data_IF_565072099543
#
_entry.id   IF_565072099543
#
_cell.length_a   1.000
_cell.length_b   1.000
_cell.length_c   1.000
_cell.angle_alpha   90.00
_cell.angle_beta   90.00
_cell.angle_gamma   90.00
#
_symmetry.space_group_name_H-M   'P 1'
#
loop_
_entity.id
_entity.type
_entity.pdbx_description
1 polymer ?
#
# COMPACT_ATOMS: atom_id res chain seq x y z
N UNK A 1 -39.46 67.67 4.07
CA UNK A 1 -39.86 66.91 2.40
C UNK A 1 -38.62 67.36 1.20
N UNK A 2 -37.22 66.40 1.80
CA UNK A 2 -36.02 66.34 1.24
C UNK A 2 -35.60 64.85 1.38
N UNK A 3 -36.00 63.81 0.38
CA UNK A 3 -35.62 62.49 -0.09
C UNK A 3 -33.93 62.47 -0.40
N UNK A 4 -33.25 61.52 0.35
CA UNK A 4 -31.69 61.62 0.71
C UNK A 4 -31.87 59.76 0.00
N UNK A 5 -31.67 59.98 -1.27
CA UNK A 5 -31.81 58.52 -1.59
C UNK A 5 -30.33 57.83 -2.33
N UNK A 6 -30.13 56.98 -0.67
CA UNK A 6 -28.73 56.14 -0.85
C UNK A 6 -28.82 55.03 -1.86
N UNK A 7 -28.08 54.74 -2.84
CA UNK A 7 -27.52 54.07 -3.59
C UNK A 7 -27.20 52.57 -3.14
N UNK A 8 -27.36 51.70 -2.52
CA UNK A 8 -26.77 50.45 -2.08
C UNK A 8 -26.15 49.90 -2.88
N UNK A 9 -24.70 49.47 -3.53
CA UNK A 9 -24.09 49.36 -4.64
C UNK A 9 -23.85 47.60 -3.79
N UNK A 10 -24.84 46.99 -4.48
CA UNK A 10 -24.08 45.45 -3.98
C UNK A 10 -23.28 44.93 -4.62
N UNK A 11 -22.05 44.50 -3.62
CA UNK A 11 -20.69 43.66 -3.97
C UNK A 11 -21.52 42.05 -4.12
N UNK A 12 -21.37 41.51 -4.99
CA UNK A 12 -21.70 40.06 -5.58
C UNK A 12 -19.98 39.37 -5.38
N UNK A 13 -20.05 38.95 -4.14
CA UNK A 13 -18.96 37.77 -4.42
C UNK A 13 -18.65 36.54 -4.54
N UNK A 14 -18.90 36.39 -5.92
CA UNK A 14 -18.43 35.01 -6.44
C UNK A 14 -17.43 33.71 -6.06
N UNK A 15 -18.08 32.99 -4.94
CA UNK A 15 -17.30 31.92 -4.75
C UNK A 15 -16.99 30.85 -5.51
N UNK A 16 -15.71 31.02 -6.06
CA UNK A 16 -15.36 30.12 -6.90
C UNK A 16 -14.86 29.00 -6.35
N UNK A 17 -15.71 27.64 -6.52
CA UNK A 17 -15.41 26.28 -6.17
C UNK A 17 -14.34 26.09 -7.16
N UNK A 18 -12.82 26.02 -6.19
CA UNK A 18 -11.32 25.26 -6.82
C UNK A 18 -12.23 23.42 -6.61
N UNK A 19 -12.46 23.10 -7.72
CA UNK A 19 -12.48 21.60 -7.70
C UNK A 19 -11.03 21.04 -6.96
N UNK A 20 -11.26 20.37 -6.14
CA UNK A 20 -10.26 19.91 -4.91
C UNK A 20 -9.75 18.82 -6.51
N UNK A 21 -8.16 18.97 -6.64
CA UNK A 21 -7.83 18.07 -7.95
C UNK A 21 -7.80 16.63 -7.09
N UNK A 22 -8.68 15.45 -7.82
CA UNK A 22 -8.98 14.22 -7.65
C UNK A 22 -7.19 13.79 -7.82
N UNK A 23 -6.69 13.97 -6.71
CA UNK A 23 -5.12 13.03 -6.10
C UNK A 23 -5.62 11.58 -6.71
N UNK A 24 -5.23 11.10 -7.88
CA UNK A 24 -4.84 9.88 -8.75
C UNK A 24 -3.94 9.08 -7.57
N UNK A 25 -4.43 8.43 -6.42
CA UNK A 25 -3.28 7.59 -6.07
C UNK A 25 -2.18 7.72 -5.74
N UNK A 26 -0.91 8.74 -5.60
CA UNK A 26 0.18 8.24 -5.24
C UNK A 26 0.22 8.45 -3.87
N UNK A 27 -0.01 7.88 -2.86
CA UNK A 27 -0.04 7.97 -1.45
C UNK A 27 -0.06 6.84 -0.99
N UNK A 28 0.95 6.01 -0.73
CA UNK A 28 1.06 4.66 0.55
C UNK A 28 2.04 3.84 -0.26
N UNK A 29 2.39 3.28 0.90
CA UNK A 29 3.19 2.33 0.73
C UNK A 29 2.87 1.19 0.40
N UNK A 30 3.52 0.89 -0.83
CA UNK A 30 3.92 -0.67 -1.97
C UNK A 30 2.48 -0.29 -2.71
N UNK A 31 2.85 -0.43 -3.71
CA UNK A 31 1.74 -0.28 -5.23
C UNK A 31 1.26 -1.93 -5.58
N UNK A 32 -0.11 -2.09 -4.32
CA UNK A 32 -0.36 -3.18 -5.02
C UNK A 32 -1.51 -3.77 -6.46
N UNK A 33 -1.47 -4.22 -7.21
CA UNK A 33 -1.97 -4.50 -8.41
C UNK A 33 -2.17 -5.71 -8.69
N UNK A 34 -3.71 -6.06 -9.33
CA UNK A 34 -3.98 -6.95 -9.76
C UNK A 34 -2.83 -7.22 -11.05
N UNK A 35 -2.30 -8.58 -11.74
CA UNK A 35 -1.48 -8.89 -13.24
C UNK A 35 -2.09 -10.36 -13.77
N UNK A 36 -1.63 -10.37 -14.97
CA UNK A 36 -1.79 -11.77 -15.58
C UNK A 36 -0.35 -12.48 -15.19
N UNK A 37 0.38 -11.81 -14.93
CA UNK A 37 1.99 -12.13 -14.91
C UNK A 37 1.66 -12.98 -13.17
N UNK A 38 2.02 -14.42 -13.53
CA UNK A 38 2.42 -14.96 -12.42
C UNK A 38 3.74 -15.23 -12.00
N UNK A 39 3.94 -15.63 -10.23
CA UNK A 39 5.57 -16.21 -9.92
C UNK A 39 5.90 -17.25 -10.37
N UNK A 40 7.08 -17.77 -10.95
CA UNK A 40 7.59 -18.64 -11.50
C UNK A 40 7.02 -20.12 -10.53
N UNK A 41 7.03 -20.99 -11.15
CA UNK A 41 6.25 -22.69 -10.51
C UNK A 41 4.89 -22.52 -10.31
N UNK A 42 4.16 -21.39 -10.36
CA UNK A 42 2.65 -21.20 -10.17
C UNK A 42 1.73 -22.07 -11.03
N UNK A 43 1.06 -22.88 -10.72
CA UNK A 43 -0.29 -23.22 -11.46
C UNK A 43 -0.56 -22.53 -12.18
N UNK A 44 -1.28 -23.38 -13.24
CA UNK A 44 -1.67 -22.54 -14.65
C UNK A 44 -3.10 -21.88 -14.25
N UNK A 45 -3.76 -22.55 -13.56
CA UNK A 45 -5.31 -21.97 -13.22
C UNK A 45 -5.34 -20.98 -12.47
N UNK A 46 -4.18 -20.32 -11.41
CA UNK A 46 -3.95 -19.82 -10.45
C UNK A 46 -4.12 -18.13 -11.10
N UNK A 47 -4.80 -17.12 -9.78
CA UNK A 47 -4.75 -15.90 -10.44
C UNK A 47 -4.08 -15.05 -9.59
N UNK A 48 -2.90 -14.26 -9.47
CA UNK A 48 -1.91 -13.66 -8.97
C UNK A 48 -2.18 -11.84 -8.91
N UNK A 49 -2.22 -11.36 -7.63
CA UNK A 49 -1.28 -9.84 -7.61
C UNK A 49 -0.23 -9.88 -7.00
N UNK A 50 0.19 -8.32 -7.08
CA UNK A 50 1.86 -8.11 -7.02
C UNK A 50 1.89 -6.76 -6.23
N UNK A 51 2.47 -6.90 -4.83
CA UNK A 51 2.40 -6.20 -3.86
C UNK A 51 3.76 -5.41 -4.18
N UNK A 52 4.46 -4.13 -5.01
CA UNK A 52 5.81 -3.43 -5.55
C UNK A 52 5.91 -2.48 -4.14
N UNK A 53 6.93 -3.24 -3.64
CA UNK A 53 7.66 -1.78 -2.54
C UNK A 53 8.49 -1.04 -3.18
N UNK A 54 8.38 -0.08 -2.94
CA UNK A 54 9.44 0.82 -3.95
C UNK A 54 11.00 0.86 -3.36
N UNK A 55 12.19 1.45 -4.37
CA UNK A 55 13.48 1.66 -3.84
C UNK A 55 12.95 2.77 -3.33
N UNK A 56 14.05 2.97 -1.62
CA UNK A 56 14.21 4.33 -1.37
C UNK A 56 15.77 4.19 -1.07
N UNK A 57 16.09 5.75 -2.08
CA UNK A 57 17.43 6.30 -2.39
C UNK A 57 17.66 7.22 -1.13
N UNK A 58 18.57 7.39 -0.43
CA UNK A 58 19.25 8.28 0.55
C UNK A 58 20.19 8.79 0.12
N UNK A 59 20.75 9.78 0.51
CA UNK A 59 21.54 10.72 1.17
C UNK A 59 22.60 10.22 1.96
N UNK A 60 23.26 9.27 1.96
CA UNK A 60 23.91 8.98 3.61
C UNK A 60 25.44 9.74 3.31
N UNK A 61 25.86 10.38 4.22
CA UNK A 61 27.19 10.92 5.51
C UNK A 61 28.13 9.38 5.50
N UNK A 62 29.18 8.78 4.72
CA UNK A 62 30.40 8.22 5.18
C UNK A 62 31.51 8.88 5.00
N UNK A 63 32.50 8.35 6.22
CA UNK A 63 33.68 8.81 6.22
C UNK A 63 34.88 8.15 5.81
N UNK A 64 35.34 8.82 4.46
CA UNK A 64 36.59 8.33 4.11
C UNK A 64 37.79 8.41 4.89
N UNK A 65 38.04 7.27 5.01
CA UNK A 65 39.63 7.29 5.60
C UNK A 65 40.51 7.67 4.23
N UNK A 66 41.22 9.24 4.38
CA UNK A 66 41.97 9.67 3.44
C UNK A 66 43.40 9.91 3.98
N UNK A 67 43.94 9.35 4.74
CA UNK A 67 45.39 8.83 5.53
C UNK A 67 45.35 8.01 6.68
N UNK A 68 45.96 7.34 7.09
CA UNK A 68 45.97 6.19 8.39
C UNK A 68 46.20 6.83 9.24
N UNK A 69 46.26 6.59 10.77
CA UNK A 69 47.19 7.25 12.02
C UNK A 69 48.60 6.46 11.49
N UNK A 70 49.60 7.34 12.03
CA UNK A 70 50.87 6.81 12.31
C UNK A 70 51.18 6.30 13.96
N UNK A 71 51.63 5.32 14.07
CA UNK A 71 51.65 4.85 15.50
C UNK A 71 53.42 3.94 15.20
N UNK A 72 53.83 4.33 17.02
CA UNK A 72 55.94 3.66 17.09
C UNK A 72 55.44 2.31 16.76
N UNK A 73 56.35 1.50 16.86
CA UNK A 73 56.32 -0.15 17.58
C UNK A 73 55.90 0.20 19.14
N UNK A 74 56.29 0.82 19.94
CA UNK A 74 54.91 0.88 21.26
C UNK A 74 54.57 0.99 21.38
N UNK A 75 53.16 1.42 20.29
CA UNK A 75 52.10 2.02 20.45
C UNK A 75 51.51 3.08 20.41
N UNK A 76 52.76 4.52 20.43
CA UNK A 76 52.29 5.54 20.91
C UNK A 76 51.55 5.95 19.06
N UNK A 77 50.70 6.93 19.42
CA UNK A 77 50.03 7.48 17.75
C UNK A 77 51.32 9.03 17.69
N UNK A 78 51.69 9.15 16.44
CA UNK A 78 52.83 10.00 16.23
C UNK A 78 51.67 11.04 15.82
N UNK A 79 50.91 10.65 14.63
CA UNK A 79 50.14 11.32 13.76
C UNK A 79 48.29 10.96 13.57
N UNK A 80 47.37 11.01 13.95
CA UNK A 80 46.00 11.21 13.58
C UNK A 80 45.62 10.46 11.96
N UNK A 81 44.80 9.63 12.52
CA UNK A 81 43.97 9.49 10.89
C UNK A 81 43.56 10.51 10.21
N UNK A 82 43.64 10.60 9.16
CA UNK A 82 42.29 11.89 8.42
C UNK A 82 41.60 11.31 7.85
N UNK A 83 40.29 11.69 8.36
CA UNK A 83 39.02 11.36 7.12
C UNK A 83 38.76 12.49 6.50
N UNK A 84 37.32 12.45 5.47
CA UNK A 84 36.85 12.95 4.83
C UNK A 84 34.94 12.31 4.89
N UNK A 85 35.03 13.33 5.43
CA UNK A 85 33.09 13.51 4.98
C UNK A 85 32.69 13.17 3.53
N UNK A 86 32.39 12.44 2.78
CA UNK A 86 31.30 12.35 1.34
C UNK A 86 29.89 11.98 1.43
N UNK A 87 28.85 12.74 1.06
CA UNK A 87 27.65 12.70 0.42
C UNK A 87 27.31 11.66 -0.35
N UNK A 88 26.64 10.49 -0.31
CA UNK A 88 26.56 9.74 -1.36
C UNK A 88 25.09 9.28 -1.41
N UNK A 89 24.28 9.18 -2.74
CA UNK A 89 23.31 8.64 -2.85
C UNK A 89 23.54 6.95 -3.24
N UNK A 90 22.50 6.36 -1.71
CA UNK A 90 22.70 4.87 -1.83
C UNK A 90 21.17 4.56 -1.72
N UNK A 91 20.96 3.33 -2.50
CA UNK A 91 19.89 2.50 -2.17
C UNK A 91 19.99 1.92 -0.92
N UNK A 92 19.49 2.58 0.04
CA UNK A 92 19.22 2.03 1.19
C UNK A 92 17.71 1.05 1.13
N UNK A 93 17.36 0.65 0.71
CA UNK A 93 15.98 -0.35 0.51
C UNK A 93 16.11 -0.46 -1.26
N UNK A 94 15.95 -1.53 -1.22
CA UNK A 94 15.65 -2.18 -3.26
C UNK A 94 14.28 -2.28 -2.82
N UNK A 95 13.87 -2.24 -4.48
CA UNK A 95 12.68 -2.66 -4.87
C UNK A 95 12.70 -4.02 -5.17
N UNK A 96 11.35 -4.40 -3.73
CA UNK A 96 11.14 -5.85 -4.08
C UNK A 96 9.13 -5.95 -4.43
N UNK A 97 9.27 -6.81 -5.64
CA UNK A 97 8.08 -7.19 -5.91
C UNK A 97 7.16 -8.67 -5.31
N UNK A 98 6.85 -8.69 -4.35
CA UNK A 98 5.83 -9.72 -3.70
C UNK A 98 4.66 -10.24 -4.01
N UNK A 99 4.43 -11.72 -4.27
CA UNK A 99 3.49 -12.19 -5.07
C UNK A 99 2.40 -12.34 -3.99
N UNK A 100 0.81 -12.62 -4.29
CA UNK A 100 -0.34 -13.15 -3.37
C UNK A 100 -1.05 -13.76 -3.76
N UNK A 101 -1.50 -14.67 -3.80
CA UNK A 101 -2.94 -15.73 -4.57
C UNK A 101 -4.44 -14.40 -4.22
N UNK A 102 -4.79 -14.63 -5.81
CA UNK A 102 -6.31 -14.21 -5.21
C UNK A 102 -7.13 -15.16 -5.93
N UNK A 103 -8.59 -14.86 -5.73
CA UNK A 103 -9.65 -15.79 -6.26
C UNK A 103 -9.87 -14.90 -7.88
N UNK A 104 -10.00 -16.23 -8.28
CA UNK A 104 -10.15 -15.85 -10.01
C UNK A 104 -10.95 -14.92 -10.33
N UNK A 105 -11.42 -14.33 -11.52
CA UNK A 105 -12.28 -13.47 -11.91
C UNK A 105 -13.76 -14.31 -11.97
N UNK A 106 -13.21 -15.41 -12.66
CA UNK A 106 -14.37 -16.42 -12.50
C UNK A 106 -14.82 -17.25 -11.47
N UNK A 107 -14.44 -17.30 -10.73
CA UNK A 107 -14.66 -17.39 -9.01
C UNK A 107 -15.30 -16.34 -8.41
N UNK A 108 -15.37 -15.22 -9.01
CA UNK A 108 -15.92 -14.11 -8.06
C UNK A 108 -17.30 -13.87 -8.61
N UNK A 109 -18.14 -15.05 -8.40
CA UNK A 109 -19.55 -15.00 -9.11
C UNK A 109 -20.32 -14.19 -8.04
N UNK A 110 -21.19 -13.85 -8.13
CA UNK A 110 -22.59 -13.15 -7.61
C UNK A 110 -22.35 -13.56 -6.11
N UNK A 111 -22.75 -15.74 -6.35
CA UNK A 111 -23.03 -15.94 -5.15
C UNK A 111 -21.91 -16.68 -4.08
N UNK A 112 -20.42 -16.15 -4.87
CA UNK A 112 -19.07 -16.49 -4.23
C UNK A 112 -19.46 -14.61 -3.02
N UNK A 113 -19.87 -13.62 -3.80
CA UNK A 113 -19.47 -12.61 -3.46
C UNK A 113 -20.54 -12.01 -2.38
N UNK A 114 -21.67 -12.57 -2.34
CA UNK A 114 -23.03 -12.93 -1.46
C UNK A 114 -22.55 -13.34 -0.22
N UNK A 115 -21.69 -14.51 -0.24
CA UNK A 115 -21.11 -15.06 0.86
C UNK A 115 -20.01 -14.43 1.27
N UNK A 116 -19.05 -13.76 0.50
CA UNK A 116 -18.09 -12.83 1.60
C UNK A 116 -18.70 -11.89 2.49
N UNK A 117 -19.71 -10.78 1.52
CA UNK A 117 -19.97 -9.91 2.37
C UNK A 117 -20.93 -10.55 3.54
N UNK A 118 -21.90 -11.25 3.37
CA UNK A 118 -22.53 -12.19 5.01
C UNK A 118 -21.66 -12.48 5.76
N UNK A 119 -19.86 -13.16 5.51
CA UNK A 119 -19.24 -13.68 6.42
C UNK A 119 -18.14 -12.40 7.06
N UNK A 120 -18.14 -11.16 6.10
CA UNK A 120 -17.56 -9.89 6.82
C UNK A 120 -18.74 -9.15 7.75
N UNK A 121 -19.97 -9.47 7.05
CA UNK A 121 -21.28 -8.62 8.38
C UNK A 121 -21.16 -9.56 9.47
N UNK A 122 -20.89 -10.86 9.78
CA UNK A 122 -20.97 -11.69 10.81
C UNK A 122 -19.70 -11.32 11.29
N UNK A 123 -18.87 -10.38 11.14
CA UNK A 123 -17.76 -9.79 11.79
C UNK A 123 -17.68 -8.55 12.29
N UNK A 124 -19.25 -8.13 12.11
CA UNK A 124 -19.25 -6.65 12.10
C UNK A 124 -18.47 -5.33 11.12
N UNK A 125 -17.79 -5.61 10.09
CA UNK A 125 -17.15 -5.29 8.88
C UNK A 125 -17.70 -4.57 8.20
N UNK A 126 -18.85 -5.53 7.34
CA UNK A 126 -19.85 -5.15 6.49
C UNK A 126 -20.86 -4.76 6.63
N UNK A 127 -21.90 -3.21 6.80
CA UNK A 127 -23.02 -3.43 7.72
C UNK A 127 -24.31 -3.08 6.16
N UNK A 128 -23.65 -2.93 4.97
CA UNK A 128 -24.35 -2.91 3.59
C UNK A 128 -25.58 -4.17 3.56
N UNK A 129 -26.27 -4.02 2.24
CA UNK A 129 -27.11 -5.24 1.61
C UNK A 129 -26.09 -5.99 1.07
N UNK A 130 -26.74 -7.25 1.36
CA UNK A 130 -25.87 -8.24 0.45
C UNK A 130 -26.37 -8.16 -0.87
N UNK A 131 -26.16 -8.14 -1.97
CA UNK A 131 -26.36 -7.81 -3.40
C UNK A 131 -25.32 -9.00 -3.82
N UNK A 132 -24.36 -9.20 -3.71
CA UNK A 132 -23.60 -10.38 -5.08
C UNK A 132 -22.77 -9.63 -5.68
N UNK A 133 -22.62 -8.41 -5.10
CA UNK A 133 -21.24 -7.11 -6.21
C UNK A 133 -20.46 -6.50 -5.06
N UNK A 134 -19.17 -6.46 -6.17
CA UNK A 134 -18.11 -6.34 -5.47
C UNK A 134 -17.50 -4.94 -5.28
N UNK A 135 -18.67 -4.16 -4.76
CA UNK A 135 -19.30 -2.67 -4.94
C UNK A 135 -17.96 -1.84 -4.03
N UNK A 136 -18.17 -0.73 -4.08
CA UNK A 136 -17.37 0.36 -3.13
C UNK A 136 -17.01 -0.29 -1.71
N UNK A 137 -18.97 -0.33 -1.38
CA UNK A 137 -19.07 -0.72 0.17
C UNK A 137 -17.93 -2.62 0.41
N UNK A 138 -18.19 -3.02 -0.23
CA UNK A 138 -17.84 -4.43 -0.06
C UNK A 138 -16.45 -4.61 -0.23
N UNK A 139 -15.36 -3.45 -1.33
CA UNK A 139 -14.27 -3.84 -1.21
C UNK A 139 -13.19 -2.68 0.26
N UNK A 140 -14.16 -1.27 0.47
CA UNK A 140 -13.64 -0.91 1.41
C UNK A 140 -13.89 -1.89 2.71
N UNK A 141 -14.96 -2.82 2.95
CA UNK A 141 -15.11 -3.85 3.99
C UNK A 141 -14.02 -5.18 3.83
N UNK A 142 -13.38 -5.55 2.88
CA UNK A 142 -12.26 -6.17 2.12
C UNK A 142 -11.12 -5.55 3.09
N UNK A 143 -10.51 -3.93 2.56
CA UNK A 143 -9.54 -3.47 3.35
C UNK A 143 -9.23 -3.51 4.53
N UNK A 144 -10.33 -3.53 5.23
CA UNK A 144 -10.34 -2.73 6.45
C UNK A 144 -10.11 -4.32 7.52
N UNK A 145 -10.96 -5.64 6.60
CA UNK A 145 -10.65 -7.09 7.36
C UNK A 145 -9.05 -7.39 7.01
N UNK A 146 -8.47 -6.77 6.09
CA UNK A 146 -7.09 -7.18 5.61
C UNK A 146 -6.21 -6.77 6.28
N UNK A 147 -6.18 -5.18 6.48
CA UNK A 147 -4.98 -4.17 7.07
C UNK A 147 -4.70 -4.10 8.35
N UNK A 148 -5.44 -5.20 8.92
CA UNK A 148 -4.71 -5.86 10.47
C UNK A 148 -3.44 -6.50 10.41
N UNK A 149 -3.91 -7.56 9.42
CA UNK A 149 -2.70 -8.06 8.99
C UNK A 149 -1.83 -7.80 7.59
N UNK A 150 -1.68 -6.33 7.84
CA UNK A 150 -0.53 -6.27 7.57
C UNK A 150 -0.71 -5.78 5.53
N UNK A 151 -2.14 -5.91 5.43
CA UNK A 151 -2.47 -6.00 3.72
C UNK A 151 -3.47 -4.79 3.83
N UNK A 152 -3.46 -3.56 3.72
CA UNK A 152 -4.10 -2.57 3.61
C UNK A 152 -4.53 -2.23 1.83
N UNK A 153 -4.96 -3.28 1.27
CA UNK A 153 -5.72 -3.20 0.15
C UNK A 153 -7.26 -3.81 -0.18
N UNK A 154 -8.18 -3.19 -0.96
CA UNK A 154 -9.10 -3.89 -1.54
C UNK A 154 -9.46 -5.02 -2.09
N UNK A 155 -8.14 -5.54 -2.95
CA UNK A 155 -7.92 -6.76 -3.48
C UNK A 155 -8.33 -8.02 -2.63
N UNK A 156 -9.23 -9.07 -2.50
CA UNK A 156 -9.14 -10.13 -2.05
C UNK A 156 -7.93 -10.94 -1.99
N UNK A 157 -7.33 -10.99 -0.95
CA UNK A 157 -6.70 -12.21 -1.34
C UNK A 157 -7.32 -13.66 -0.80
N UNK A 158 -6.38 -14.77 -1.91
CA UNK A 158 -7.18 -16.04 -1.46
C UNK A 158 -7.15 -16.66 0.18
N UNK A 159 -5.62 -16.27 0.71
CA UNK A 159 -5.67 -16.48 2.32
C UNK A 159 -6.64 -15.93 3.04
N UNK A 160 -6.93 -14.38 2.79
CA UNK A 160 -7.97 -13.67 3.46
C UNK A 160 -9.95 -15.09 3.08
N UNK A 161 -9.59 -15.35 1.76
CA UNK A 161 -10.82 -15.63 1.71
C UNK A 161 -10.96 -16.99 2.63
N UNK A 162 -9.59 -18.16 2.34
CA UNK A 162 -9.45 -18.95 3.57
C UNK A 162 -10.04 -18.52 4.91
N UNK A 163 -9.52 -17.54 5.28
CA UNK A 163 -9.82 -17.20 6.71
C UNK A 163 -11.11 -16.73 7.06
N UNK A 164 -11.98 -16.52 5.82
CA UNK A 164 -13.76 -16.26 5.58
C UNK A 164 -13.98 -17.97 5.93
N UNK A 165 -13.75 -18.82 5.59
CA UNK A 165 -13.95 -20.04 5.20
C UNK A 165 -14.93 -19.81 3.44
N UNK A 166 -14.19 -19.00 2.57
CA UNK A 166 -14.66 -19.38 1.36
C UNK A 166 -14.37 -19.98 0.45
N UNK A 167 -13.04 -20.16 0.74
CA UNK A 167 -12.26 -21.35 -0.31
C UNK A 167 -11.71 -22.28 0.51
N UNK A 168 -11.44 -23.33 0.04
CA UNK A 168 -10.94 -24.61 0.57
C UNK A 168 -9.72 -24.81 1.01
N UNK A 169 -9.19 -24.91 1.87
CA UNK A 169 -7.84 -25.38 2.44
C UNK A 169 -7.75 -27.05 2.44
N UNK A 170 -6.78 -27.21 1.31
CA UNK A 170 -6.11 -28.54 1.76
C UNK A 170 -6.05 -29.15 2.95
N UNK A 171 -6.40 -30.11 3.47
CA UNK A 171 -6.32 -31.31 4.44
C UNK A 171 -4.71 -31.93 4.39
N UNK A 172 -3.76 -31.10 5.28
CA UNK A 172 -2.73 -32.36 5.42
C UNK A 172 -2.77 -33.44 5.79
N UNK A 173 -2.66 -34.49 4.75
CA UNK A 173 -2.25 -36.01 5.24
C UNK A 173 -1.90 -36.34 6.92
N UNK A 174 -2.54 -36.60 7.43
CA UNK A 174 -1.53 -36.87 9.28
C UNK A 174 -0.94 -37.63 8.89
N UNK A 175 0.85 -37.45 9.40
CA UNK A 175 1.16 -38.30 9.49
C UNK A 175 1.50 -39.46 10.66
#
# INVERSE_FOLDING_TARGET
>A
MIHFRTAILGILLLAACVPLSDGNGLDGPGMIRLTAERPEGAASDSCWGKKTSPAIIETVEREVLLKPAQVTAEGVIQQPAVYRRESVQEIVQERVDTWFQVPCAADLTPEFVSSLQRALAARNIYHGQVTGEMSMRTRAAVRRFQAPDGFDSDILTTATARKLGLVAVERQPAE
#
